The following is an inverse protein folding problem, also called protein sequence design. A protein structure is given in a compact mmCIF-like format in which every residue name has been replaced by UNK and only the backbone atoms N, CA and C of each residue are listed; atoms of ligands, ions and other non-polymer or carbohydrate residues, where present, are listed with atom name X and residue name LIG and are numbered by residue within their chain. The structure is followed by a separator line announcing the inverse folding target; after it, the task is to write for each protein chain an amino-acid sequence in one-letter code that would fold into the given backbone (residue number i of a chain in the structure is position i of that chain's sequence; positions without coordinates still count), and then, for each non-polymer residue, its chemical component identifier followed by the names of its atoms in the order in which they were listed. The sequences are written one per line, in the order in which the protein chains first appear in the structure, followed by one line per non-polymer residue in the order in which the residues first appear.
data_IF_008448835359
#
_entry.id   IF_008448835359
#
_cell.length_a   1.000
_cell.length_b   1.000
_cell.length_c   1.000
_cell.angle_alpha   90.00
_cell.angle_beta   90.00
_cell.angle_gamma   90.00
#
_symmetry.space_group_name_H-M   'P 1'
#
loop_
_entity.id
_entity.type
_entity.pdbx_description
1 polymer ?
#
# COMPACT_ATOMS: atom_id res chain seq x y z
N UNK A 1 7.52 -29.19 -12.51
CA UNK A 1 7.44 -27.82 -13.03
C UNK A 1 6.85 -27.26 -11.45
N UNK A 2 7.81 -26.49 -10.12
CA UNK A 2 7.85 -25.74 -9.43
C UNK A 2 6.95 -24.64 -9.53
N UNK A 3 5.84 -24.09 -9.21
CA UNK A 3 5.01 -23.33 -9.23
C UNK A 3 5.99 -21.94 -8.60
N UNK A 4 6.01 -21.04 -9.18
CA UNK A 4 6.52 -19.42 -8.16
C UNK A 4 5.53 -19.56 -7.01
N UNK A 5 6.08 -19.46 -5.63
CA UNK A 5 5.29 -19.04 -4.64
C UNK A 5 4.60 -17.51 -5.11
N UNK A 6 5.55 -16.50 -5.31
CA UNK A 6 5.32 -15.19 -5.64
C UNK A 6 4.54 -14.17 -6.94
N UNK A 7 4.72 -15.48 -7.71
CA UNK A 7 3.34 -15.40 -8.87
C UNK A 7 2.00 -15.60 -8.43
N UNK A 8 2.10 -16.86 -7.57
CA UNK A 8 0.75 -17.04 -6.96
C UNK A 8 0.40 -15.78 -6.34
N UNK A 9 1.19 -15.20 -5.40
CA UNK A 9 1.07 -13.75 -4.40
C UNK A 9 0.41 -13.12 -5.36
N UNK A 10 1.08 -12.71 -6.30
CA UNK A 10 0.70 -11.74 -7.40
C UNK A 10 -0.43 -11.56 -7.36
N UNK A 11 -1.20 -12.47 -7.99
CA UNK A 11 -2.14 -13.19 -8.80
C UNK A 11 -3.43 -12.94 -7.27
N UNK A 12 -3.01 -13.11 -6.19
CA UNK A 12 -4.25 -13.10 -4.94
C UNK A 12 -4.09 -11.61 -4.88
N UNK A 13 -3.19 -11.23 -4.91
CA UNK A 13 -3.34 -10.43 -4.18
C UNK A 13 -4.19 -8.90 -5.20
N UNK A 14 -4.11 -9.36 -6.84
CA UNK A 14 -4.83 -8.63 -8.13
C UNK A 14 -6.15 -9.26 -7.39
N UNK A 15 -6.31 -10.47 -7.52
CA UNK A 15 -7.71 -10.63 -7.34
C UNK A 15 -8.53 -10.09 -6.18
N UNK A 16 -7.72 -10.06 -4.91
CA UNK A 16 -8.38 -9.48 -3.76
C UNK A 16 -8.74 -8.04 -3.92
N UNK A 17 -7.63 -7.23 -4.70
CA UNK A 17 -7.95 -5.69 -4.86
C UNK A 17 -9.06 -5.64 -5.70
N UNK A 18 -9.77 -6.49 -6.83
CA UNK A 18 -10.56 -6.41 -7.81
C UNK A 18 -12.23 -6.31 -7.22
N UNK A 19 -12.16 -6.47 -5.75
CA UNK A 19 -13.31 -6.34 -4.68
C UNK A 19 -13.66 -4.81 -4.70
N UNK A 20 -12.47 -3.86 -4.88
CA UNK A 20 -12.24 -2.93 -4.38
C UNK A 20 -12.48 -1.85 -5.60
N UNK A 21 -13.68 -1.37 -5.84
CA UNK A 21 -14.48 -0.62 -7.17
C UNK A 21 -13.96 0.62 -7.02
N UNK A 22 -13.45 1.48 -6.04
CA UNK A 22 -12.30 2.63 -5.99
C UNK A 22 -11.40 2.11 -5.73
N UNK A 23 -10.53 1.22 -6.03
CA UNK A 23 -9.07 1.31 -6.06
C UNK A 23 -8.70 1.15 -7.55
N UNK A 24 -7.45 2.42 -7.69
CA UNK A 24 -6.56 2.17 -8.62
C UNK A 24 -5.45 1.19 -8.55
N UNK A 25 -5.15 0.20 -9.70
CA UNK A 25 -3.72 -0.83 -9.42
C UNK A 25 -2.70 0.36 -9.09
N UNK A 26 -1.59 -0.29 -7.92
CA UNK A 26 -0.74 0.69 -7.44
C UNK A 26 0.63 0.95 -8.97
N UNK A 27 0.50 0.23 -10.09
CA UNK A 27 1.30 0.81 -11.47
C UNK A 27 0.29 1.37 -12.45
N UNK A 28 -0.42 1.89 -12.47
CA UNK A 28 -1.60 2.72 -13.03
C UNK A 28 -1.94 4.20 -12.23
N UNK A 29 -1.40 4.55 -11.09
CA UNK A 29 -1.58 5.57 -10.82
C UNK A 29 -0.82 6.35 -10.89
N UNK A 30 -1.13 7.79 -11.45
CA UNK A 30 -0.51 8.99 -12.04
C UNK A 30 -0.34 9.69 -11.16
N UNK A 31 1.38 9.85 -10.78
CA UNK A 31 1.78 11.32 -10.19
C UNK A 31 1.52 12.46 -10.36
N UNK A 32 1.42 12.76 -9.14
CA UNK A 32 0.52 14.45 -8.72
C UNK A 32 -0.83 14.53 -9.15
N UNK A 33 -1.55 13.00 -9.13
CA UNK A 33 -2.86 13.09 -9.04
C UNK A 33 -3.27 12.66 -7.76
N UNK A 34 -4.39 12.38 -7.29
CA UNK A 34 -5.43 12.01 -6.15
C UNK A 34 -6.15 10.23 -6.70
N UNK A 35 -5.80 9.37 -5.95
CA UNK A 35 -5.69 8.25 -6.26
C UNK A 35 -6.54 7.53 -4.58
N UNK A 36 -6.63 6.63 -5.12
CA UNK A 36 -7.19 5.38 -3.79
C UNK A 36 -6.53 4.17 -4.36
N UNK A 37 -5.74 3.65 -3.61
CA UNK A 37 -5.01 2.45 -3.49
C UNK A 37 -5.80 1.49 -2.44
N UNK A 38 -5.72 -0.10 -2.77
CA UNK A 38 -6.17 -1.11 -1.55
C UNK A 38 -4.67 -2.03 -1.48
N UNK A 39 -4.31 -2.44 -0.70
CA UNK A 39 -3.15 -3.18 -1.06
C UNK A 39 -2.68 -4.01 1.04
N UNK A 40 -1.81 -4.53 0.79
CA UNK A 40 -1.58 -5.70 2.07
C UNK A 40 0.02 -4.75 2.78
N UNK A 41 -0.27 -5.02 3.84
CA UNK A 41 1.24 -3.48 4.65
C UNK A 41 2.40 -5.05 4.44
N UNK A 42 3.22 -4.76 3.57
CA UNK A 42 4.03 -5.52 3.30
C UNK A 42 5.46 -4.96 4.01
N UNK A 43 5.75 -3.84 4.29
CA UNK A 43 6.91 -3.34 4.99
C UNK A 43 6.27 -1.77 5.81
N UNK A 44 6.49 -1.53 7.19
CA UNK A 44 6.73 -0.72 7.83
C UNK A 44 8.13 0.01 8.59
N UNK A 45 8.13 1.07 7.97
CA UNK A 45 9.34 1.98 8.88
C UNK A 45 9.30 2.84 9.32
N UNK A 46 9.59 2.96 10.52
CA UNK A 46 9.51 3.99 11.46
C UNK A 46 10.77 4.73 11.65
N UNK A 47 10.51 6.40 11.23
CA UNK A 47 11.87 7.27 11.71
C UNK A 47 12.20 7.67 12.79
N UNK A 48 12.25 7.66 13.76
CA UNK A 48 11.97 8.38 15.46
C UNK A 48 12.36 9.92 15.30
N UNK A 49 11.19 10.54 15.48
CA UNK A 49 10.58 12.08 15.68
C UNK A 49 10.27 12.85 14.03
N UNK A 50 10.45 12.17 13.16
CA UNK A 50 10.22 12.03 11.90
C UNK A 50 9.03 11.50 11.06
N UNK A 51 9.26 10.61 10.87
CA UNK A 51 7.87 10.02 10.29
C UNK A 51 7.70 8.34 10.09
N UNK A 52 6.27 7.42 10.09
CA UNK A 52 6.29 6.70 9.82
C UNK A 52 5.59 6.03 8.41
N UNK A 53 6.43 5.27 7.72
CA UNK A 53 6.40 5.12 6.47
C UNK A 53 5.61 3.38 6.48
N UNK A 54 4.70 3.35 5.85
CA UNK A 54 3.82 2.13 5.80
C UNK A 54 3.64 1.94 4.17
N UNK A 55 4.34 1.07 3.40
CA UNK A 55 4.45 0.37 2.24
C UNK A 55 3.52 -0.39 1.83
N UNK A 56 2.66 -0.74 1.28
CA UNK A 56 1.11 -1.50 0.69
C UNK A 56 1.79 -1.91 -0.75
N UNK A 57 1.08 -3.32 -0.71
CA UNK A 57 1.41 -3.78 -2.53
C UNK A 57 0.23 -4.28 -2.80
N UNK A 58 -0.27 -4.78 -4.09
CA UNK A 58 -1.41 -5.36 -4.35
C UNK A 58 -1.31 -6.02 -5.75
N UNK A 59 -0.39 -6.79 -5.29
CA UNK A 59 0.20 -7.50 -6.83
C UNK A 59 0.34 -6.66 -8.63
N UNK A 60 0.20 -5.50 -8.51
CA UNK A 60 0.68 -4.38 -9.61
C UNK A 60 1.83 -3.77 -9.26
N UNK A 61 2.09 -3.45 -7.84
CA UNK A 61 2.95 -2.72 -7.51
C UNK A 61 3.08 -1.90 -5.72
N UNK A 62 3.92 -1.49 -5.77
CA UNK A 62 4.07 -0.57 -4.17
C UNK A 62 3.84 0.70 -4.25
N UNK A 63 2.89 0.75 -2.89
CA UNK A 63 2.93 2.37 -2.80
C UNK A 63 3.39 2.55 -1.56
N UNK A 64 3.97 3.62 -0.73
CA UNK A 64 4.25 4.36 0.38
C UNK A 64 3.61 5.22 0.74
N UNK A 65 3.12 4.80 1.89
CA UNK A 65 2.61 6.25 3.09
C UNK A 65 3.21 6.80 3.66
N UNK A 66 3.23 8.17 3.57
CA UNK A 66 4.33 8.84 4.63
C UNK A 66 3.64 9.17 5.44
N UNK A 67 3.83 9.11 6.87
CA UNK A 67 2.58 9.67 8.14
C UNK A 67 3.73 10.92 8.69
N UNK A 68 4.02 11.88 8.36
CA UNK A 68 4.84 13.01 9.35
C UNK A 68 4.50 12.91 10.37
N UNK A 69 5.46 12.95 11.27
CA UNK A 69 4.83 13.53 12.71
C UNK A 69 4.20 12.43 13.59
N UNK A 70 3.92 11.12 12.93
CA UNK A 70 3.06 9.78 13.61
C UNK A 70 4.66 8.88 13.84
N UNK A 71 4.28 8.31 14.98
CA UNK A 71 5.43 7.41 15.51
C UNK A 71 4.42 5.83 15.58
N UNK A 72 3.20 6.17 14.96
CA UNK A 72 2.64 4.50 15.24
C UNK A 72 1.34 5.29 14.61
N UNK A 73 0.35 4.22 14.10
CA UNK A 73 -0.90 4.08 13.60
C UNK A 73 -1.28 2.77 14.30
N UNK A 74 -2.35 2.71 15.07
CA UNK A 74 -3.09 1.75 16.02
C UNK A 74 -3.71 0.44 15.26
N UNK A 75 -3.20 -0.83 15.29
CA UNK A 75 -3.76 -1.76 14.88
C UNK A 75 -2.66 -2.02 13.93
N UNK A 76 -1.38 -1.55 13.49
CA UNK A 76 -1.04 -1.58 12.15
C UNK A 76 -0.06 -2.52 12.32
N UNK A 77 0.13 -3.55 11.50
CA UNK A 77 1.06 -4.61 11.47
C UNK A 77 1.23 -5.39 9.65
N UNK A 78 2.20 -6.18 10.00
CA UNK A 78 2.72 -6.58 8.86
C UNK A 78 1.22 -7.56 8.24
N UNK A 79 0.74 -7.37 7.13
CA UNK A 79 -0.06 -8.80 6.39
C UNK A 79 -1.49 -7.72 6.45
N UNK A 80 -2.20 -6.60 7.05
CA UNK A 80 -3.39 -6.27 7.24
C UNK A 80 -3.18 -5.75 5.87
N UNK A 81 -4.61 -5.53 5.29
CA UNK A 81 -4.91 -4.96 4.42
C UNK A 81 -5.26 -3.35 4.91
N UNK A 82 -5.30 -2.28 4.14
CA UNK A 82 -5.34 -1.32 4.25
C UNK A 82 -5.63 -0.50 2.65
N UNK A 83 -6.60 0.11 3.01
CA UNK A 83 -7.10 1.28 1.67
C UNK A 83 -6.43 2.52 2.70
N UNK A 84 -5.93 3.46 1.27
CA UNK A 84 -5.13 4.58 1.19
C UNK A 84 -5.49 5.53 0.08
N UNK A 85 -5.91 6.70 0.72
CA UNK A 85 -6.24 7.61 -0.66
C UNK A 85 -5.86 9.05 -0.15
N UNK A 86 -5.09 9.99 -1.53
CA UNK A 86 -4.43 11.04 -1.51
C UNK A 86 -3.58 11.02 -2.91
N UNK A 87 -3.25 12.22 -2.50
CA UNK A 87 -1.90 12.65 -3.96
C UNK A 87 -1.16 11.85 -3.87
N UNK A 88 -0.35 11.24 -5.00
CA UNK A 88 0.83 10.25 -5.33
C UNK A 88 1.67 11.29 -5.77
N UNK A 89 2.76 10.83 -5.33
CA UNK A 89 4.51 11.54 -6.09
C UNK A 89 4.86 10.23 -5.76
N UNK A 90 6.11 10.50 -7.26
CA UNK A 90 7.12 9.67 -7.75
C UNK A 90 8.15 10.51 -7.10
N UNK A 91 9.07 9.14 -6.41
CA UNK A 91 9.82 10.23 -5.66
C UNK A 91 11.49 9.28 -5.90
N UNK A 92 11.61 9.36 -7.19
CA UNK A 92 13.11 9.14 -7.63
C UNK A 92 13.14 7.08 -7.47
N UNK A 93 14.50 7.21 -6.40
CA UNK A 93 14.39 5.67 -6.34
C UNK A 93 13.54 4.94 -5.34
N UNK A 94 12.78 5.99 -4.64
CA UNK A 94 11.89 4.99 -3.60
C UNK A 94 10.36 5.13 -3.91
N UNK A 95 10.17 5.32 -5.12
CA UNK A 95 9.06 4.81 -5.89
C UNK A 95 8.00 5.79 -5.88
N UNK A 96 7.07 5.04 -5.38
CA UNK A 96 5.40 5.82 -5.29
C UNK A 96 4.95 6.14 -3.95
N UNK A 97 4.57 7.26 -3.57
CA UNK A 97 4.83 7.92 -2.36
C UNK A 97 3.32 8.20 -1.90
N UNK A 98 2.89 8.52 -1.08
CA UNK A 98 1.62 9.28 -0.74
C UNK A 98 1.81 9.99 1.01
N UNK A 99 1.72 11.38 0.69
CA UNK A 99 1.82 11.77 2.23
C UNK A 99 0.31 12.53 2.92
N UNK A 100 0.35 11.66 4.26
CA UNK A 100 -0.51 11.85 5.37
C UNK A 100 -1.87 11.65 4.68
N UNK A 101 -2.02 10.36 3.77
CA UNK A 101 -3.47 10.07 3.29
C UNK A 101 -4.43 9.60 4.10
N UNK A 102 -5.75 9.77 3.89
CA UNK A 102 -6.61 9.39 4.27
C UNK A 102 -6.20 7.80 4.82
N UNK A 103 -6.71 6.83 5.69
CA UNK A 103 -6.67 5.72 5.55
C UNK A 103 -7.50 4.53 6.42
N UNK A 104 -7.35 3.45 6.19
CA UNK A 104 -8.98 2.99 6.88
C UNK A 104 -8.16 1.44 6.66
N UNK A 105 -8.29 0.55 7.34
CA UNK A 105 -8.74 -0.70 7.41
C UNK A 105 -9.35 -1.71 6.59
N UNK A 106 -9.16 -2.58 5.87
CA UNK A 106 -9.95 -3.74 4.99
C UNK A 106 -9.51 -4.81 5.57
N UNK A 107 -10.57 -5.56 5.06
CA UNK A 107 -10.46 -7.16 5.17
C UNK A 107 -9.41 -8.01 4.19
N UNK A 108 -8.48 -8.49 4.89
CA UNK A 108 -7.18 -8.97 4.17
C UNK A 108 -7.61 -10.09 3.61
N UNK A 109 -6.73 -10.39 2.55
CA UNK A 109 -6.96 -11.45 1.32
C UNK A 109 -7.12 -13.06 2.02
N UNK A 110 -6.45 -13.27 2.94
CA UNK A 110 -6.10 -14.27 3.33
C UNK A 110 -6.52 -15.09 5.35
N UNK A 111 -7.52 -14.09 5.39
CA UNK A 111 -8.70 -14.54 6.57
C UNK A 111 -9.86 -16.44 6.10
#
# INVERSE_FOLDING_TARGET
MATDPTATREEDLRIWRSQFADAAPIAEVIPRHRATCVGVVHKIRLVPGRQLEVTIEDGSGRLTAVFSGRSNLPGLQLGVGLRLSGTVAATGDLGLQVRNPTWDYVTEPYQ
#
